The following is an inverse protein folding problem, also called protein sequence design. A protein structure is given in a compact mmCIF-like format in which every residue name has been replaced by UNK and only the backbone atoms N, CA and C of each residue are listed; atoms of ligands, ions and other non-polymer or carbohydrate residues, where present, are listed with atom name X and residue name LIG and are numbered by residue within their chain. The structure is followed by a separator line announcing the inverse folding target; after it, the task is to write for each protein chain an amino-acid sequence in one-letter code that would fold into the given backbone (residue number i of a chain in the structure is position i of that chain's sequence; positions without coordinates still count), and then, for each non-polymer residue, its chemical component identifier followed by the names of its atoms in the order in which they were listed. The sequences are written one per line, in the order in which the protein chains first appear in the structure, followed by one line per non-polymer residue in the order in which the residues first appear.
data_IF_059147356278
#
_entry.id   IF_059147356278
#
_cell.length_a   1.000
_cell.length_b   1.000
_cell.length_c   1.000
_cell.angle_alpha   90.00
_cell.angle_beta   90.00
_cell.angle_gamma   90.00
#
_symmetry.space_group_name_H-M   'P 1'
#
loop_
_entity.id
_entity.type
_entity.pdbx_description
1 polymer ?
#
# COMPACT_ATOMS: atom_id res chain seq x y z
N UNK A 1 30.44 26.02 -19.10
CA UNK A 1 29.22 25.77 -19.81
C UNK A 1 28.59 25.00 -19.11
N UNK A 2 27.37 24.81 -18.03
CA UNK A 2 26.03 24.10 -17.38
C UNK A 2 26.64 22.88 -16.65
N UNK A 3 27.72 23.25 -15.93
CA UNK A 3 27.45 22.16 -14.52
C UNK A 3 26.14 22.94 -13.64
N UNK A 4 24.71 22.80 -13.85
CA UNK A 4 23.53 22.92 -13.31
C UNK A 4 22.51 22.50 -13.76
N UNK A 5 22.20 21.47 -13.72
CA UNK A 5 20.96 20.38 -13.32
C UNK A 5 21.19 19.52 -12.32
N UNK A 6 21.52 19.72 -11.26
CA UNK A 6 20.90 18.84 -10.37
C UNK A 6 19.26 19.07 -10.12
N UNK A 7 19.00 18.34 -10.27
CA UNK A 7 17.22 18.25 -10.61
C UNK A 7 17.12 18.40 -8.96
N UNK A 8 15.97 19.21 -8.39
CA UNK A 8 15.38 19.89 -7.19
C UNK A 8 15.02 18.16 -6.90
N UNK A 9 15.56 17.05 -6.14
CA UNK A 9 14.90 16.17 -5.93
C UNK A 9 14.83 16.14 -3.83
N UNK A 10 13.92 17.36 -3.95
CA UNK A 10 13.11 17.75 -2.15
C UNK A 10 13.96 16.40 -1.51
N UNK A 11 14.21 17.17 -0.41
CA UNK A 11 14.69 16.41 0.96
C UNK A 11 14.07 15.55 1.48
N UNK A 12 12.57 15.40 1.41
CA UNK A 12 11.48 14.65 1.69
C UNK A 12 11.31 13.12 1.07
N UNK A 13 12.20 12.93 0.15
CA UNK A 13 12.60 11.10 0.05
C UNK A 13 13.90 10.99 -0.03
N UNK A 14 14.99 11.97 0.47
CA UNK A 14 15.99 11.31 0.48
C UNK A 14 16.34 10.11 1.74
N UNK A 15 15.59 10.09 3.02
CA UNK A 15 15.58 9.11 3.95
C UNK A 15 14.83 7.95 3.60
N UNK A 16 13.79 7.79 2.81
CA UNK A 16 13.25 7.04 2.44
C UNK A 16 13.79 5.94 1.65
N UNK A 17 14.71 6.88 0.27
CA UNK A 17 15.20 5.57 -0.20
C UNK A 17 16.96 5.05 0.45
N UNK A 18 17.36 6.00 1.16
CA UNK A 18 17.79 5.21 2.48
C UNK A 18 17.89 3.93 2.92
N UNK A 19 16.32 4.20 3.78
CA UNK A 19 15.75 3.28 3.98
C UNK A 19 15.62 1.84 3.10
N UNK A 20 14.98 2.06 1.90
CA UNK A 20 14.93 1.17 1.03
C UNK A 20 16.31 0.55 0.64
N UNK A 21 17.30 1.08 0.63
CA UNK A 21 18.65 0.07 0.73
C UNK A 21 19.25 -0.30 1.59
N UNK A 22 19.22 0.06 2.92
CA UNK A 22 19.10 -0.44 3.69
C UNK A 22 18.75 -1.40 4.27
N UNK A 23 17.11 -1.92 3.80
CA UNK A 23 16.66 -3.12 3.44
C UNK A 23 16.95 -4.18 2.96
N UNK A 24 17.08 -3.76 1.63
CA UNK A 24 17.70 -4.56 0.30
C UNK A 24 19.19 -5.56 1.00
N UNK A 25 19.97 -4.46 1.20
CA UNK A 25 21.23 -4.73 1.41
C UNK A 25 21.23 -6.16 2.39
N UNK A 26 19.90 -6.44 3.31
CA UNK A 26 20.05 -7.78 4.15
C UNK A 26 19.36 -8.91 3.23
N UNK A 27 18.97 -9.05 2.14
CA UNK A 27 18.15 -9.77 0.94
C UNK A 27 18.76 -10.07 0.20
N UNK A 28 19.71 -11.07 -0.68
CA UNK A 28 20.54 -11.36 -1.73
C UNK A 28 19.56 -10.95 -3.35
N UNK A 29 18.30 -10.92 -3.13
CA UNK A 29 17.36 -11.26 -4.11
C UNK A 29 16.63 -9.32 -4.70
N UNK A 30 17.23 -8.63 -3.54
CA UNK A 30 17.23 -6.97 -3.94
C UNK A 30 18.29 -6.42 -4.11
N UNK A 31 18.86 -5.84 -4.85
CA UNK A 31 20.01 -5.50 -5.15
C UNK A 31 20.15 -4.38 -5.00
N UNK A 32 18.90 -3.35 -4.96
CA UNK A 32 19.40 -1.98 -4.68
C UNK A 32 18.39 -1.49 -3.73
N UNK A 33 17.61 -2.17 -3.65
CA UNK A 33 16.35 -1.17 -3.05
C UNK A 33 15.11 -2.09 -2.64
N UNK A 34 14.59 -2.23 -1.68
CA UNK A 34 13.67 -3.22 -1.51
C UNK A 34 12.53 -2.45 -0.54
N UNK A 35 11.16 -1.90 -1.21
CA UNK A 35 10.03 -1.44 -0.99
C UNK A 35 9.03 -2.12 -0.43
N UNK A 36 8.90 -3.81 -1.05
CA UNK A 36 8.25 -4.99 -0.89
C UNK A 36 8.47 -5.34 0.44
N UNK A 37 7.68 -5.95 1.14
CA UNK A 37 7.71 -6.91 2.11
C UNK A 37 7.60 -8.40 0.78
N UNK A 38 8.74 -9.75 1.24
CA UNK A 38 9.02 -10.84 1.21
C UNK A 38 7.81 -11.83 1.25
N UNK A 39 6.88 -11.18 2.48
CA UNK A 39 6.32 -12.51 2.87
C UNK A 39 4.53 -12.01 2.07
N UNK A 40 4.09 -12.97 2.11
CA UNK A 40 2.41 -12.19 2.02
C UNK A 40 1.57 -13.58 2.72
N UNK A 41 0.15 -13.00 3.05
CA UNK A 41 -0.97 -14.23 3.53
C UNK A 41 -1.83 -14.04 2.41
N UNK A 42 -1.54 -15.21 1.31
CA UNK A 42 -3.26 -15.31 0.63
C UNK A 42 -3.97 -16.31 1.86
N UNK A 43 -5.41 -16.41 1.56
CA UNK A 43 -6.47 -16.88 2.30
C UNK A 43 -6.97 -17.05 1.38
N UNK A 44 -7.83 -18.61 1.19
CA UNK A 44 -8.38 -19.02 0.15
C UNK A 44 -10.14 -18.82 0.67
N UNK A 45 -10.73 -18.38 0.06
CA UNK A 45 -12.26 -18.07 0.01
C UNK A 45 -13.18 -19.21 -0.59
N UNK A 46 -13.02 -20.49 0.39
CA UNK A 46 -13.47 -21.46 -0.21
C UNK A 46 -14.98 -21.74 0.35
N UNK A 47 -15.74 -20.61 0.92
CA UNK A 47 -17.37 -20.55 0.60
C UNK A 47 -17.64 -18.86 0.84
N UNK A 48 -19.18 -18.84 0.42
CA UNK A 48 -19.20 -17.36 0.72
C UNK A 48 -19.35 -16.35 2.03
N UNK A 49 -19.03 -17.49 3.29
CA UNK A 49 -19.19 -16.67 4.94
C UNK A 49 -17.83 -16.21 4.73
N UNK A 50 -16.45 -16.84 4.37
CA UNK A 50 -15.54 -16.25 3.86
C UNK A 50 -15.02 -14.83 3.56
N UNK A 51 -15.86 -14.95 2.22
CA UNK A 51 -15.76 -13.80 1.26
C UNK A 51 -16.47 -12.59 2.16
N UNK A 52 -17.27 -12.81 3.07
CA UNK A 52 -17.95 -11.46 3.59
C UNK A 52 -16.84 -11.11 4.71
N UNK A 53 -16.82 -12.04 5.52
CA UNK A 53 -15.65 -11.74 6.49
C UNK A 53 -14.43 -11.25 6.19
N UNK A 54 -13.90 -11.45 5.02
CA UNK A 54 -12.99 -10.80 4.16
C UNK A 54 -13.16 -9.37 3.57
N UNK A 55 -14.06 -9.11 2.99
CA UNK A 55 -14.68 -7.93 2.76
C UNK A 55 -14.53 -7.11 3.95
N UNK A 56 -15.77 -7.52 5.03
CA UNK A 56 -16.32 -6.66 6.26
C UNK A 56 -14.36 -6.37 6.80
N UNK A 57 -13.47 -7.11 7.00
CA UNK A 57 -11.89 -7.22 7.83
C UNK A 57 -11.34 -5.88 6.48
N UNK A 58 -11.21 -5.85 5.85
CA UNK A 58 -11.14 -4.86 4.06
C UNK A 58 -11.07 -3.68 4.24
N UNK A 59 -12.58 -3.94 4.41
CA UNK A 59 -13.14 -2.17 4.55
C UNK A 59 -13.10 -1.68 6.01
N UNK A 60 -13.31 -1.90 7.42
CA UNK A 60 -12.44 -1.75 8.15
C UNK A 60 -11.04 -1.45 8.58
N UNK A 61 -10.05 -1.94 7.72
CA UNK A 61 -9.09 -1.75 7.95
C UNK A 61 -8.47 -0.54 8.24
N UNK A 62 -9.12 1.00 7.45
CA UNK A 62 -8.25 2.02 7.45
C UNK A 62 -8.89 2.48 9.18
N UNK A 63 -9.91 2.40 9.67
CA UNK A 63 -10.81 2.62 10.92
C UNK A 63 -10.12 1.93 11.95
N UNK A 64 -9.46 0.46 12.16
CA UNK A 64 -9.19 -0.02 12.82
C UNK A 64 -7.17 0.52 12.86
N UNK A 65 -6.87 1.64 12.03
CA UNK A 65 -5.67 2.05 11.87
C UNK A 65 -5.76 3.61 12.32
N UNK A 66 -6.69 3.76 12.83
CA UNK A 66 -7.24 5.06 13.01
C UNK A 66 -7.03 6.04 12.40
N UNK A 67 -7.22 5.79 10.91
CA UNK A 67 -6.87 6.97 9.65
C UNK A 67 -8.61 7.75 9.30
N UNK A 68 -9.60 6.64 9.49
CA UNK A 68 -11.06 7.12 9.20
C UNK A 68 -11.63 6.75 10.60
N UNK A 69 -12.77 7.58 10.74
CA UNK A 69 -13.63 7.23 11.92
C UNK A 69 -15.02 5.88 11.27
N UNK A 70 -15.27 5.58 9.57
CA UNK A 70 -15.93 4.95 9.63
C UNK A 70 -15.33 4.34 8.24
N UNK A 71 -15.72 3.32 7.42
CA UNK A 71 -15.22 2.60 6.06
C UNK A 71 -15.11 3.48 5.10
N UNK A 72 -16.27 3.74 4.59
CA UNK A 72 -16.79 4.87 3.65
C UNK A 72 -15.74 5.85 3.14
N UNK A 73 -15.32 6.71 3.81
CA UNK A 73 -14.49 7.66 4.20
C UNK A 73 -13.29 7.17 3.89
N UNK A 74 -13.07 6.16 3.52
CA UNK A 74 -11.36 5.97 3.05
C UNK A 74 -11.55 6.07 1.12
N UNK A 75 -11.12 7.41 0.83
CA UNK A 75 -11.48 7.37 -0.55
C UNK A 75 -10.73 6.11 -1.59
N UNK A 76 -9.84 5.69 -0.99
CA UNK A 76 -8.91 4.43 -2.00
C UNK A 76 -9.85 3.06 -1.69
N UNK A 77 -10.83 2.99 -0.99
CA UNK A 77 -11.30 1.63 -0.51
C UNK A 77 -12.76 1.76 -1.40
N UNK A 78 -13.24 0.03 -1.68
CA UNK A 78 -14.38 -0.19 -2.18
C UNK A 78 -15.94 0.21 -1.58
N UNK A 79 -15.34 0.71 -0.22
CA UNK A 79 -16.46 0.62 0.47
C UNK A 79 -16.83 2.04 0.26
N UNK A 80 -15.81 3.12 0.07
CA UNK A 80 -16.58 4.53 -0.18
C UNK A 80 -17.41 4.38 -1.74
N UNK A 81 -18.24 5.26 -1.83
CA UNK A 81 -19.07 5.25 -2.77
C UNK A 81 -18.67 6.01 -4.14
N UNK A 82 -17.31 7.06 -3.55
CA UNK A 82 -16.87 8.38 -4.37
C UNK A 82 -15.58 7.41 -4.68
N UNK A 83 -15.42 6.23 -4.18
CA UNK A 83 -14.32 5.89 -4.87
C UNK A 83 -13.65 5.58 -6.41
N UNK A 84 -13.05 5.90 -7.11
CA UNK A 84 -12.32 6.01 -8.52
C UNK A 84 -11.85 4.39 -9.10
N UNK A 85 -12.12 3.72 -7.58
CA UNK A 85 -11.78 2.00 -7.97
C UNK A 85 -13.05 1.59 -8.47
N UNK A 86 -12.84 1.16 -10.06
CA UNK A 86 -13.79 0.44 -10.56
C UNK A 86 -14.04 -1.19 -9.61
N UNK A 87 -15.21 -1.50 -9.20
CA UNK A 87 -15.54 -2.54 -8.63
C UNK A 87 -16.30 -2.98 -9.49
N UNK A 88 -16.32 -4.54 -9.69
CA UNK A 88 -16.96 -5.60 -10.64
C UNK A 88 -18.41 -5.21 -10.99
N UNK A 89 -18.82 -4.83 -11.99
CA UNK A 89 -20.61 -4.83 -12.38
C UNK A 89 -20.64 -5.96 -12.71
N UNK A 90 -21.08 -7.26 -11.83
CA UNK A 90 -21.74 -8.12 -11.64
C UNK A 90 -23.52 -8.21 -11.61
#
# INVERSE_FOLDING_TARGET
MNQEKAEKTGLANQWMIEIFQAYAKRYKQNTNYMFWQKTNFPVELSYPAILDQKIDYIHRNPVAAGYVIEPEAWYYSSACPLSPLKVSEL
#
